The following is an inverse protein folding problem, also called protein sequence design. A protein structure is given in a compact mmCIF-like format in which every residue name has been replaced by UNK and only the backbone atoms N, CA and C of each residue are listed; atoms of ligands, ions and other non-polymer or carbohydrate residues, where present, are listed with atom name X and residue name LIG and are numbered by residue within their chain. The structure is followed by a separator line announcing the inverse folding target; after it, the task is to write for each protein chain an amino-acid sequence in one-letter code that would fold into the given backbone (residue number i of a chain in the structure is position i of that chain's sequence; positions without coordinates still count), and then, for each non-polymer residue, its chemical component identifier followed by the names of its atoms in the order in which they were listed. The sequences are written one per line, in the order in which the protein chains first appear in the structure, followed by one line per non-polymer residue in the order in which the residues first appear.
data_IF_069567825196
#
_entry.id   IF_069567825196
#
_cell.length_a   1.000
_cell.length_b   1.000
_cell.length_c   1.000
_cell.angle_alpha   90.00
_cell.angle_beta   90.00
_cell.angle_gamma   90.00
#
_symmetry.space_group_name_H-M   'P 1'
#
loop_
_entity.id
_entity.type
_entity.pdbx_description
1 polymer ?
#
# COMPACT_ATOMS: atom_id res chain seq x y z
N UNK A 1 -13.74 -10.42 1.60
CA UNK A 1 -12.52 -10.39 2.62
C UNK A 1 -13.97 -11.16 3.22
N UNK A 2 -14.90 -10.26 4.25
CA UNK A 2 -15.95 -10.91 5.40
C UNK A 2 -16.47 -12.26 4.94
N UNK A 3 -17.08 -12.44 3.92
CA UNK A 3 -17.93 -13.68 3.54
C UNK A 3 -16.80 -14.54 2.83
N UNK A 4 -15.40 -14.50 2.93
CA UNK A 4 -14.12 -15.40 2.57
C UNK A 4 -13.51 -15.94 3.62
N UNK A 5 -14.12 -15.53 4.95
CA UNK A 5 -13.12 -15.95 6.63
C UNK A 5 -12.77 -14.86 7.21
N UNK A 6 -12.65 -13.66 6.20
CA UNK A 6 -11.69 -12.83 7.31
C UNK A 6 -12.15 -12.79 8.79
N UNK A 7 -13.71 -12.78 9.04
CA UNK A 7 -13.43 -12.62 10.77
C UNK A 7 -13.10 -13.88 11.53
N UNK A 8 -13.16 -15.42 10.87
CA UNK A 8 -12.08 -16.30 11.34
C UNK A 8 -10.79 -16.02 11.62
N UNK A 9 -10.15 -15.43 10.52
CA UNK A 9 -8.66 -15.36 10.88
C UNK A 9 -8.00 -14.43 12.07
N UNK A 10 -8.97 -13.19 12.25
CA UNK A 10 -8.96 -12.11 13.15
C UNK A 10 -8.88 -12.97 14.26
N UNK A 11 -10.10 -13.45 14.34
CA UNK A 11 -10.58 -14.38 15.71
C UNK A 11 -9.63 -14.89 16.19
N UNK A 12 -9.02 -16.20 15.26
CA UNK A 12 -7.38 -16.52 15.10
C UNK A 12 -6.57 -15.90 16.21
N UNK A 13 -6.32 -14.91 15.38
CA UNK A 13 -5.52 -13.78 16.00
C UNK A 13 -5.07 -13.31 17.22
N UNK A 14 -6.59 -12.54 17.95
CA UNK A 14 -6.65 -12.34 18.54
C UNK A 14 -6.88 -13.50 19.66
N UNK A 15 -6.95 -14.54 19.78
CA UNK A 15 -6.97 -15.92 20.77
C UNK A 15 -5.62 -15.93 20.91
N UNK A 16 -4.23 -16.03 19.74
CA UNK A 16 -2.99 -16.55 20.06
C UNK A 16 -2.94 -15.02 20.82
N UNK A 17 -2.66 -13.98 20.47
CA UNK A 17 -2.55 -12.91 21.22
C UNK A 17 -2.76 -13.14 22.48
N UNK A 18 -3.95 -13.20 23.06
CA UNK A 18 -4.10 -13.91 24.40
C UNK A 18 -3.83 -15.04 25.09
N UNK A 19 -3.67 -16.23 24.18
CA UNK A 19 -2.56 -17.57 25.20
C UNK A 19 -1.51 -17.14 25.32
N UNK A 20 -0.95 -16.50 24.15
CA UNK A 20 0.96 -16.34 23.78
C UNK A 20 0.66 -14.69 25.02
N UNK A 21 0.18 -14.25 25.83
CA UNK A 21 -0.05 -13.48 27.12
C UNK A 21 0.15 -14.50 28.04
N UNK A 22 -0.30 -15.20 27.75
CA UNK A 22 -0.83 -16.24 29.61
C UNK A 22 0.52 -17.05 29.60
N UNK A 23 1.39 -17.72 28.56
CA UNK A 23 2.42 -18.51 28.59
C UNK A 23 3.81 -17.53 28.61
N UNK A 24 3.85 -16.20 29.16
CA UNK A 24 4.94 -15.83 28.78
C UNK A 24 5.29 -15.29 30.17
N UNK A 25 5.54 -15.45 31.68
CA UNK A 25 6.08 -14.88 32.46
C UNK A 25 6.71 -14.08 32.42
N UNK A 26 6.26 -12.81 32.52
CA UNK A 26 6.50 -11.89 32.14
C UNK A 26 5.36 -10.50 32.09
N UNK A 27 4.72 -9.50 32.99
CA UNK A 27 3.82 -8.06 32.70
C UNK A 27 3.65 -7.87 31.22
N UNK A 28 3.37 -8.43 29.99
CA UNK A 28 2.35 -7.23 29.38
C UNK A 28 1.12 -6.55 30.06
N UNK A 29 1.63 -5.23 30.32
CA UNK A 29 0.73 -4.51 30.69
C UNK A 29 -0.74 -4.59 29.62
N UNK A 30 -1.63 -4.52 30.31
CA UNK A 30 -2.85 -4.63 29.28
C UNK A 30 -2.57 -3.27 28.33
N UNK A 31 -1.54 -2.47 28.36
CA UNK A 31 -0.83 -1.36 27.27
C UNK A 31 -0.30 -1.97 26.44
N UNK A 32 0.25 -2.69 26.40
CA UNK A 32 1.21 -3.94 25.59
C UNK A 32 0.33 -4.68 24.49
N UNK A 33 -1.08 -5.39 25.07
CA UNK A 33 -1.96 -6.18 24.41
C UNK A 33 -3.12 -5.17 23.31
N UNK A 34 -3.02 -4.18 23.19
CA UNK A 34 -3.76 -3.18 22.41
C UNK A 34 -2.81 -2.40 21.51
N UNK A 35 -1.51 -2.46 21.81
CA UNK A 35 -0.59 -2.00 21.12
C UNK A 35 -0.68 -2.19 19.53
N UNK A 36 -1.42 -1.67 18.41
CA UNK A 36 -1.77 -1.68 17.03
C UNK A 36 -1.08 -0.99 16.16
N UNK A 37 0.45 -0.78 17.53
CA UNK A 37 1.22 0.19 16.96
C UNK A 37 2.81 -0.78 16.13
N UNK A 38 2.59 -1.98 16.61
CA UNK A 38 3.86 -2.96 16.05
C UNK A 38 3.21 -3.94 15.56
N UNK A 39 3.94 -4.56 14.67
CA UNK A 39 4.26 -6.08 13.72
C UNK A 39 2.46 -5.98 13.25
N UNK A 40 2.27 -7.60 13.19
CA UNK A 40 0.77 -7.91 12.64
C UNK A 40 -0.50 -7.48 12.80
N UNK A 41 -0.25 -6.64 14.29
CA UNK A 41 -1.18 -5.60 14.73
C UNK A 41 -1.84 -4.64 14.10
N UNK A 42 -0.51 -4.23 13.73
CA UNK A 42 -0.98 -2.52 12.30
C UNK A 42 -1.91 -2.92 11.74
N UNK A 43 -2.24 -4.15 11.06
CA UNK A 43 -2.82 -4.14 9.87
C UNK A 43 -4.25 -3.79 9.92
N UNK A 44 -4.77 -3.72 8.61
CA UNK A 44 -6.06 -2.97 8.63
C UNK A 44 -7.07 -3.78 8.58
N UNK A 45 -8.15 -4.06 9.19
CA UNK A 45 -9.14 -4.95 9.69
C UNK A 45 -9.22 -5.81 10.73
N UNK A 46 -7.64 -6.21 11.48
CA UNK A 46 -7.63 -6.30 12.64
C UNK A 46 -8.13 -5.45 14.21
N UNK A 47 -7.41 -4.08 14.04
CA UNK A 47 -8.15 -2.62 14.71
C UNK A 47 -9.18 -2.66 15.09
N UNK A 48 -9.79 -2.38 13.66
CA UNK A 48 -10.88 -2.11 13.08
C UNK A 48 -12.07 -3.13 13.97
N UNK A 49 -11.67 -4.19 13.90
CA UNK A 49 -12.44 -5.09 14.78
C UNK A 49 -12.14 -5.49 15.87
N UNK A 50 -11.51 -5.17 16.05
CA UNK A 50 -11.01 -5.48 17.75
C UNK A 50 -11.98 -5.32 18.86
N UNK A 51 -12.76 -4.03 18.87
CA UNK A 51 -14.23 -3.93 20.04
C UNK A 51 -14.93 -4.90 19.71
N UNK A 52 -15.22 -5.22 17.99
CA UNK A 52 -16.43 -6.53 17.88
C UNK A 52 -16.03 -7.62 18.58
N UNK A 53 -14.57 -8.13 18.29
CA UNK A 53 -14.13 -9.63 18.86
C UNK A 53 -13.96 -9.57 20.50
N UNK A 54 -13.51 -8.08 21.28
CA UNK A 54 -12.88 -8.33 22.37
C UNK A 54 -13.97 -8.34 23.87
N UNK A 55 -15.38 -7.81 23.16
CA UNK A 55 -16.26 -8.00 23.54
C UNK A 55 -17.51 -9.24 23.91
N UNK A 56 -17.54 -9.42 25.26
CA UNK A 56 -18.86 -10.51 24.78
C UNK A 56 -19.79 -10.25 24.75
N UNK A 57 -20.37 -9.22 24.78
CA UNK A 57 -21.60 -9.01 24.37
C UNK A 57 -21.64 -8.25 22.79
N UNK A 58 -21.40 -9.56 21.61
CA UNK A 58 -22.05 -9.25 20.56
C UNK A 58 -22.69 -8.52 19.75
N UNK A 59 -22.73 -6.69 19.66
CA UNK A 59 -23.43 -6.21 18.68
C UNK A 59 -23.17 -6.07 17.39
N UNK A 60 -24.57 -6.07 16.82
CA UNK A 60 -24.60 -5.73 15.11
C UNK A 60 -23.88 -4.62 14.62
N UNK A 61 -24.15 -3.39 15.36
CA UNK A 61 -23.73 -2.41 15.57
C UNK A 61 -22.59 -2.34 15.53
N UNK A 62 -21.75 -2.70 16.02
CA UNK A 62 -19.99 -2.87 16.47
C UNK A 62 -19.77 -3.12 15.06
N UNK A 63 -20.36 -4.28 14.65
CA UNK A 63 -20.19 -5.19 13.46
C UNK A 63 -19.51 -4.11 12.10
N UNK A 64 -21.03 -3.75 12.15
CA UNK A 64 -21.21 -2.33 11.20
C UNK A 64 -20.39 -1.16 10.67
N UNK A 65 -20.04 -1.21 12.08
CA UNK A 65 -19.05 0.23 12.58
C UNK A 65 -17.70 -0.16 11.86
N UNK A 66 -17.15 -1.44 13.10
CA UNK A 66 -15.85 -2.21 12.09
C UNK A 66 -16.01 -2.26 10.63
N UNK A 67 -16.74 -2.55 10.16
CA UNK A 67 -16.78 -2.50 8.58
C UNK A 67 -16.21 -1.59 7.90
N UNK A 68 -17.34 -0.81 8.27
CA UNK A 68 -17.11 1.14 7.72
C UNK A 68 -15.37 1.41 7.96
N UNK A 69 -15.23 1.22 9.31
CA UNK A 69 -14.08 1.77 9.23
C UNK A 69 -12.69 0.98 8.67
N UNK A 70 -12.99 -0.14 8.52
CA UNK A 70 -12.26 -0.92 7.83
C UNK A 70 -11.86 -0.34 6.49
N UNK A 71 -13.26 -0.29 5.66
CA UNK A 71 -13.18 0.67 4.25
C UNK A 71 -12.74 1.83 4.41
N UNK A 72 -12.62 2.42 5.61
CA UNK A 72 -12.28 4.14 5.16
C UNK A 72 -10.90 3.80 5.22
N UNK A 73 -9.95 2.85 6.03
CA UNK A 73 -8.97 2.84 6.28
C UNK A 73 -8.16 2.15 5.13
N UNK A 74 -8.53 1.32 4.29
CA UNK A 74 -7.99 0.87 3.10
C UNK A 74 -8.42 2.17 2.20
N UNK A 75 -9.17 3.08 2.19
CA UNK A 75 -9.86 4.06 1.26
C UNK A 75 -8.24 5.16 1.87
N UNK A 76 -8.16 5.20 3.06
CA UNK A 76 -7.03 6.21 3.66
C UNK A 76 -5.48 5.72 2.58
N UNK A 77 -5.78 4.48 2.79
CA UNK A 77 -4.33 3.74 2.73
C UNK A 77 -3.85 3.49 1.21
N UNK A 78 -5.20 3.37 0.20
CA UNK A 78 -4.80 3.84 -1.12
C UNK A 78 -4.24 4.94 -1.67
N UNK A 79 -4.64 6.41 -0.81
CA UNK A 79 -4.31 7.35 -0.78
C UNK A 79 -2.84 7.51 -0.95
N UNK A 80 -2.57 7.47 0.88
CA UNK A 80 -1.26 7.68 1.28
C UNK A 80 -0.22 7.06 0.38
N UNK A 81 -0.46 5.75 -0.58
CA UNK A 81 0.23 5.21 -0.96
C UNK A 81 0.68 5.80 -2.52
N UNK A 82 -0.08 6.34 -2.86
CA UNK A 82 -0.16 6.79 -4.69
C UNK A 82 0.32 8.44 -4.01
N UNK A 83 0.32 8.96 -2.74
CA UNK A 83 0.76 10.32 -2.18
C UNK A 83 2.60 9.33 -1.74
N UNK A 84 2.60 8.91 -1.40
CA UNK A 84 4.35 8.52 -1.02
C UNK A 84 4.82 8.15 -2.28
N UNK A 85 4.02 7.33 -3.72
CA UNK A 85 4.70 7.06 -4.81
C UNK A 85 5.39 8.60 -5.58
N UNK A 86 4.21 9.46 -5.39
CA UNK A 86 4.86 10.74 -6.29
C UNK A 86 5.76 11.50 -5.21
N UNK A 87 5.73 11.71 -4.13
CA UNK A 87 6.10 12.70 -3.17
C UNK A 87 7.39 12.30 -3.19
N UNK A 88 7.98 10.77 -2.79
CA UNK A 88 9.15 10.50 -2.29
C UNK A 88 9.38 9.98 -3.26
N UNK A 89 8.69 8.67 -3.81
CA UNK A 89 9.48 7.45 -4.69
C UNK A 89 10.09 7.96 -5.89
N UNK A 90 9.18 9.38 -6.80
CA UNK A 90 9.32 9.62 -7.93
C UNK A 90 10.53 10.38 -8.26
N UNK A 91 10.58 11.59 -6.89
CA UNK A 91 11.43 12.77 -7.19
C UNK A 91 13.42 11.80 -6.49
N UNK A 92 12.82 10.67 -5.54
CA UNK A 92 14.53 9.87 -5.30
C UNK A 92 15.02 8.92 -6.78
N UNK A 93 14.27 8.24 -7.86
CA UNK A 93 14.26 7.86 -9.21
C UNK A 93 14.91 8.86 -9.74
N UNK A 94 14.36 10.45 -9.96
CA UNK A 94 14.59 11.62 -10.99
C UNK A 94 16.03 12.17 -10.31
N UNK A 95 16.15 12.24 -8.46
CA UNK A 95 17.64 12.47 -8.73
C UNK A 95 18.86 11.91 -8.57
N UNK A 96 18.43 10.39 -8.81
CA UNK A 96 19.42 9.56 -9.00
C UNK A 96 19.80 9.36 -10.75
N UNK A 97 18.88 9.52 -11.53
CA UNK A 97 18.85 9.52 -13.01
C UNK A 97 19.65 10.80 -13.02
N UNK A 98 19.32 11.75 -12.64
CA UNK A 98 20.07 13.18 -13.28
C UNK A 98 21.42 13.15 -12.64
N UNK A 99 22.13 12.48 -11.73
CA UNK A 99 23.42 12.37 -11.41
C UNK A 99 23.99 11.15 -12.17
N UNK A 100 23.30 10.47 -12.89
CA UNK A 100 23.96 9.40 -13.56
C UNK A 100 24.18 9.67 -15.23
N UNK A 101 23.80 10.58 -15.11
CA UNK A 101 23.97 11.32 -16.86
C UNK A 101 25.12 10.58 -17.45
N UNK A 102 24.97 9.72 -18.33
CA UNK A 102 26.00 9.38 -19.26
C UNK A 102 26.98 7.55 -18.39
N UNK A 103 25.93 7.02 -17.78
CA UNK A 103 26.07 5.97 -17.44
C UNK A 103 24.58 5.07 -17.53
N UNK A 104 25.37 3.41 -18.12
CA UNK A 104 23.87 2.28 -18.73
C UNK A 104 23.39 1.99 -17.82
N UNK A 105 23.00 2.40 -16.83
CA UNK A 105 21.90 1.72 -15.38
C UNK A 105 21.20 3.01 -14.69
N UNK A 106 20.12 3.83 -15.80
CA UNK A 106 19.79 4.27 -15.08
C UNK A 106 18.03 3.76 -14.80
N UNK A 107 17.96 4.29 -13.28
CA UNK A 107 16.50 3.93 -12.54
C UNK A 107 15.38 4.46 -13.61
N UNK A 108 14.24 3.71 -13.60
CA UNK A 108 13.24 4.02 -14.57
C UNK A 108 12.02 3.79 -13.67
N UNK A 109 10.78 4.32 -13.31
CA UNK A 109 9.79 4.06 -13.32
C UNK A 109 8.45 4.44 -14.26
N UNK A 110 8.32 3.11 -14.39
CA UNK A 110 7.03 2.89 -15.42
C UNK A 110 5.55 2.96 -14.61
N UNK A 111 4.67 3.34 -15.77
CA UNK A 111 3.55 3.48 -15.10
C UNK A 111 2.49 2.65 -15.55
N UNK A 112 1.87 1.81 -15.54
CA UNK A 112 0.66 0.95 -15.97
C UNK A 112 -0.45 1.11 -15.85
N UNK A 113 -1.42 2.04 -16.40
CA UNK A 113 -2.82 1.85 -16.10
C UNK A 113 -4.12 0.55 -16.33
N UNK A 114 -4.34 0.46 -14.81
CA UNK A 114 -5.22 -0.39 -14.67
C UNK A 114 -6.24 -0.54 -14.47
N UNK A 115 -6.71 0.78 -14.70
CA UNK A 115 -8.15 1.91 -14.56
C UNK A 115 -9.19 1.35 -15.44
N UNK A 116 -9.27 0.59 -16.48
CA UNK A 116 -9.95 -0.15 -16.89
C UNK A 116 -11.06 -1.24 -16.37
N UNK A 117 -12.28 -1.24 -16.94
CA UNK A 117 -13.30 -2.13 -15.99
C UNK A 117 -12.95 -2.99 -15.49
N UNK A 118 -12.78 -2.94 -13.87
CA UNK A 118 -12.52 -4.34 -13.24
C UNK A 118 -14.09 -4.83 -13.12
N UNK A 119 -14.18 -5.43 -14.33
CA UNK A 119 -15.31 -6.67 -14.03
C UNK A 119 -15.38 -7.36 -12.69
N UNK A 120 -15.47 -6.70 -11.58
CA UNK A 120 -15.75 -7.44 -10.56
C UNK A 120 -17.10 -7.19 -10.49
N UNK A 121 -17.81 -8.39 -11.93
CA UNK A 121 -19.42 -8.44 -11.94
C UNK A 121 -20.26 -8.30 -10.74
N UNK A 122 -20.35 -7.53 -10.18
CA UNK A 122 -21.92 -7.64 -9.15
C UNK A 122 -22.81 -8.85 -9.64
N UNK A 123 -22.42 -9.85 -10.25
CA UNK A 123 -23.72 -11.16 -10.85
C UNK A 123 -23.15 -12.24 -9.24
N UNK A 124 -24.29 -11.80 -8.72
CA UNK A 124 -24.37 -12.63 -7.87
C UNK A 124 -25.04 -14.03 -8.93
N UNK A 125 -24.80 -15.57 -8.51
CA UNK A 125 -24.84 -16.31 -9.49
C UNK A 125 -23.91 -16.48 -10.63
N UNK A 126 -22.62 -16.69 -10.40
CA UNK A 126 -21.84 -17.95 -10.42
C UNK A 126 -20.38 -18.00 -10.52
N UNK A 127 -19.61 -18.63 -9.36
CA UNK A 127 -18.43 -19.11 -9.33
C UNK A 127 -17.48 -19.99 -10.26
N UNK A 128 -17.17 -19.32 -11.65
CA UNK A 128 -16.55 -20.29 -12.08
C UNK A 128 -15.26 -19.30 -12.44
N UNK A 129 -13.95 -19.55 -11.68
CA UNK A 129 -12.37 -18.91 -11.77
C UNK A 129 -11.87 -19.33 -12.37
N UNK A 130 -12.33 -20.09 -13.50
CA UNK A 130 -11.01 -20.78 -14.66
C UNK A 130 -11.39 -19.80 -16.09
N UNK A 131 -12.04 -18.61 -16.21
CA UNK A 131 -11.40 -17.41 -17.29
C UNK A 131 -12.18 -16.29 -16.62
N UNK A 132 -11.31 -15.65 -16.19
CA UNK A 132 -11.36 -14.23 -16.07
C UNK A 132 -10.54 -13.97 -16.98
N UNK A 133 -11.89 -13.87 -17.94
CA UNK A 133 -11.47 -12.66 -19.11
C UNK A 133 -10.73 -11.08 -18.19
N UNK A 134 -8.96 -11.14 -17.90
CA UNK A 134 -8.98 -9.83 -18.22
C UNK A 134 -9.33 -9.39 -19.31
N UNK A 135 -10.29 -8.40 -18.97
CA UNK A 135 -10.42 -7.31 -19.64
C UNK A 135 -10.07 -6.91 -20.87
N UNK A 136 -9.94 -6.44 -22.22
CA UNK A 136 -9.38 -6.59 -23.60
C UNK A 136 -8.02 -5.67 -23.30
N UNK A 137 -9.01 -4.48 -22.28
CA UNK A 137 -7.91 -3.45 -21.95
C UNK A 137 -7.00 -3.70 -20.34
N UNK A 138 -6.97 -4.84 -19.71
CA UNK A 138 -5.74 -4.88 -18.87
C UNK A 138 -4.81 -5.42 -19.78
N UNK A 139 -5.13 -6.65 -20.83
CA UNK A 139 -4.39 -7.04 -21.76
C UNK A 139 -3.52 -6.19 -22.52
N UNK A 140 -4.03 -5.27 -22.91
CA UNK A 140 -3.67 -3.91 -23.62
C UNK A 140 -2.24 -3.20 -23.04
N UNK A 141 -3.12 -2.87 -21.49
CA UNK A 141 -2.83 -1.60 -21.22
C UNK A 141 -1.68 -1.86 -19.69
N UNK A 142 -1.90 -3.35 -19.74
CA UNK A 142 -0.95 -3.49 -18.26
C UNK A 142 0.07 -4.80 -18.51
N UNK A 143 -0.53 -6.12 -19.20
CA UNK A 143 0.12 -7.69 -19.52
C UNK A 143 1.35 -6.71 -20.66
N UNK A 144 0.73 -6.70 -21.95
CA UNK A 144 1.67 -6.59 -22.81
C UNK A 144 2.64 -5.58 -22.58
N UNK A 145 2.32 -4.00 -22.39
CA UNK A 145 3.68 -3.35 -21.65
C UNK A 145 4.51 -3.71 -20.63
N UNK A 146 3.95 -4.61 -19.64
CA UNK A 146 5.12 -5.44 -19.12
C UNK A 146 5.68 -6.23 -19.05
N UNK A 147 5.09 -7.28 -19.93
CA UNK A 147 5.89 -8.06 -20.88
C UNK A 147 7.03 -7.43 -21.62
N UNK A 148 6.74 -6.29 -22.46
CA UNK A 148 7.92 -5.81 -23.19
C UNK A 148 8.98 -5.15 -22.49
N UNK A 149 8.40 -4.34 -21.51
CA UNK A 149 9.85 -3.73 -20.82
C UNK A 149 10.47 -4.73 -19.89
N UNK A 150 9.76 -5.60 -19.58
CA UNK A 150 10.67 -6.75 -18.96
C UNK A 150 11.22 -7.96 -19.99
N UNK A 151 10.93 -8.13 -20.99
CA UNK A 151 11.86 -8.13 -22.41
C UNK A 151 13.02 -7.76 -22.92
N UNK A 152 12.81 -6.39 -22.61
CA UNK A 152 13.87 -5.54 -23.47
C UNK A 152 14.81 -5.44 -22.39
N UNK A 153 14.30 -5.50 -20.83
CA UNK A 153 14.96 -5.49 -19.60
C UNK A 153 16.51 -6.36 -19.38
N UNK A 154 15.64 -7.83 -19.73
CA UNK A 154 16.23 -9.16 -19.87
C UNK A 154 17.45 -9.41 -20.69
N UNK A 155 16.89 -8.90 -22.21
CA UNK A 155 17.51 -8.83 -22.94
C UNK A 155 19.22 -7.64 -23.29
N UNK A 156 18.82 -7.08 -22.43
CA UNK A 156 19.87 -5.64 -22.83
C UNK A 156 19.61 -5.00 -23.66
N UNK A 157 18.00 -4.81 -24.19
CA UNK A 157 17.73 -3.86 -24.96
C UNK A 157 17.55 -2.78 -24.60
N UNK A 158 16.99 -1.97 -25.88
CA UNK A 158 16.76 -0.28 -25.16
C UNK A 158 15.61 0.13 -24.27
N UNK A 159 15.33 0.41 -23.77
CA UNK A 159 14.51 0.49 -22.83
C UNK A 159 13.26 1.60 -23.42
N UNK A 160 11.48 1.42 -23.25
CA UNK A 160 10.74 2.55 -24.21
C UNK A 160 10.93 3.70 -23.23
N UNK A 161 10.53 4.54 -23.50
CA UNK A 161 10.51 6.36 -22.62
C UNK A 161 9.60 5.84 -21.96
N UNK A 162 9.27 5.94 -20.28
CA UNK A 162 8.46 5.33 -19.76
C UNK A 162 6.88 7.06 -19.62
N UNK A 163 6.79 7.83 -19.91
CA UNK A 163 6.44 9.26 -20.17
C UNK A 163 5.22 8.48 -21.77
N UNK A 164 6.04 7.73 -22.58
CA UNK A 164 5.08 7.75 -23.68
C UNK A 164 4.56 6.51 -23.88
N UNK A 165 4.26 5.51 -22.66
CA UNK A 165 3.52 4.17 -22.44
C UNK A 165 1.89 4.64 -22.45
N UNK A 166 1.29 5.87 -22.04
CA UNK A 166 0.54 5.82 -21.82
C UNK A 166 0.15 7.50 -21.79
N UNK A 167 -1.43 8.25 -22.14
CA UNK A 167 -1.65 9.51 -21.53
C UNK A 167 -1.02 10.01 -19.94
N UNK A 168 -1.70 8.48 -19.02
CA UNK A 168 -1.85 8.56 -17.87
C UNK A 168 -0.82 8.69 -17.09
N UNK A 169 -0.06 7.88 -17.89
CA UNK A 169 1.83 7.76 -17.35
C UNK A 169 2.72 8.99 -18.17
N UNK A 170 2.29 9.77 -18.95
CA UNK A 170 2.70 10.83 -19.26
C UNK A 170 2.10 12.48 -18.07
N UNK A 171 1.00 12.49 -17.75
CA UNK A 171 0.42 13.12 -17.01
C UNK A 171 1.62 12.80 -15.62
N UNK A 172 1.19 11.66 -14.86
CA UNK A 172 1.78 11.44 -13.79
C UNK A 172 3.31 11.60 -13.52
N UNK A 173 4.33 10.92 -14.59
CA UNK A 173 5.32 11.12 -14.46
C UNK A 173 6.17 12.45 -14.72
N UNK A 174 5.10 13.49 -15.40
CA UNK A 174 6.10 15.10 -15.55
C UNK A 174 5.05 15.61 -14.72
N UNK A 175 4.40 15.78 -14.07
CA UNK A 175 3.93 16.71 -13.13
C UNK A 175 3.97 16.80 -11.41
N UNK A 176 4.94 16.37 -11.64
CA UNK A 176 5.81 16.33 -9.81
C UNK A 176 6.70 17.67 -9.78
N UNK A 177 6.71 18.44 -10.75
CA UNK A 177 7.42 19.48 -11.08
C UNK A 177 6.80 20.63 -10.52
N UNK A 178 5.08 20.96 -10.13
CA UNK A 178 4.89 21.72 -9.90
C UNK A 178 4.42 21.80 -8.23
N UNK A 179 4.55 20.64 -7.94
CA UNK A 179 3.95 20.69 -6.56
C UNK A 179 5.88 20.81 -5.52
N UNK A 180 7.02 20.78 -6.39
CA UNK A 180 7.97 21.08 -5.37
C UNK A 180 8.02 22.86 -5.52
N UNK A 181 7.70 23.32 -6.78
CA UNK A 181 8.43 24.81 -7.08
C UNK A 181 7.28 25.71 -6.13
N UNK A 182 5.86 25.03 -5.45
CA UNK A 182 5.05 26.12 -4.97
C UNK A 182 5.34 26.01 -3.05
N UNK A 183 6.44 24.88 -2.83
CA UNK A 183 6.50 24.76 -1.47
C UNK A 183 7.86 25.86 -1.37
N UNK A 184 7.49 27.08 -1.30
CA UNK A 184 8.26 28.47 0.02
C UNK A 184 7.50 27.71 1.01
N UNK A 185 9.11 27.13 1.95
CA UNK A 185 9.14 27.01 2.83
C UNK A 185 8.38 27.82 3.64
N UNK A 186 7.22 27.90 4.73
CA UNK A 186 6.69 28.43 5.29
C UNK A 186 7.83 28.28 6.81
N UNK A 187 8.27 29.07 7.16
CA UNK A 187 8.64 28.57 9.03
C UNK A 187 7.11 28.96 9.27
N UNK A 188 6.79 28.13 10.50
CA UNK A 188 6.36 28.31 11.69
C UNK A 188 5.59 27.15 12.26
N UNK A 189 5.78 26.42 13.43
CA UNK A 189 4.83 25.96 14.31
C UNK A 189 3.34 25.38 14.43
N UNK A 190 2.79 24.47 13.49
CA UNK A 190 2.06 23.51 13.94
C UNK A 190 2.07 21.91 13.88
N UNK A 191 1.38 21.55 15.39
CA UNK A 191 1.43 20.55 15.83
C UNK A 191 0.67 19.48 14.80
N UNK A 192 0.52 19.38 14.19
CA UNK A 192 0.10 18.26 13.63
C UNK A 192 0.99 17.68 11.83
N UNK A 193 2.32 17.91 11.83
CA UNK A 193 3.10 17.19 10.95
C UNK A 193 3.19 15.56 11.22
N UNK A 194 2.47 14.90 10.21
CA UNK A 194 2.65 13.62 10.26
C UNK A 194 4.02 13.43 9.95
N UNK A 195 4.72 12.63 10.32
CA UNK A 195 6.00 12.76 9.69
C UNK A 195 6.23 11.80 7.96
N UNK A 196 7.02 12.17 7.22
CA UNK A 196 6.69 11.89 6.16
C UNK A 196 6.91 10.26 6.01
N UNK A 197 6.57 9.73 5.17
CA UNK A 197 6.54 7.66 5.31
C UNK A 197 7.92 7.21 5.07
N UNK A 198 9.02 8.39 4.29
CA UNK A 198 10.57 8.23 4.38
C UNK A 198 10.85 8.44 6.48
N UNK A 199 10.13 9.69 6.59
CA UNK A 199 11.21 9.26 7.91
C UNK A 199 10.09 8.44 8.84
N UNK A 200 9.03 7.72 8.64
CA UNK A 200 8.29 6.93 9.47
C UNK A 200 9.45 5.53 9.24
N UNK A 201 9.70 5.08 7.71
CA UNK A 201 10.91 4.52 7.47
C UNK A 201 12.18 4.43 8.08
N UNK A 202 12.41 5.45 7.88
CA UNK A 202 13.91 6.06 8.55
C UNK A 202 14.14 5.80 10.27
N UNK A 203 13.31 6.50 11.11
CA UNK A 203 12.60 6.37 12.41
C UNK A 203 12.69 4.65 12.58
N UNK A 204 12.20 3.67 11.77
CA UNK A 204 12.24 1.72 11.98
C UNK A 204 13.21 1.39 11.33
N UNK A 205 14.09 1.81 10.80
CA UNK A 205 15.55 1.19 10.67
C UNK A 205 16.03 0.67 11.70
N UNK A 206 16.17 -0.55 12.14
CA UNK A 206 16.78 -1.33 13.06
C UNK A 206 17.86 -1.79 12.18
N UNK A 207 19.64 -0.92 12.21
CA UNK A 207 20.59 -1.31 12.10
C UNK A 207 20.73 -2.81 12.48
N UNK A 208 20.51 -3.66 11.47
CA UNK A 208 20.82 -5.49 11.56
C UNK A 208 21.61 -5.23 11.23
N UNK A 209 22.80 -5.58 11.70
CA UNK A 209 24.16 -5.99 11.79
C UNK A 209 25.16 -4.62 11.70
N UNK A 210 25.69 -4.34 13.17
CA UNK A 210 26.96 -3.90 12.57
C UNK A 210 28.36 -4.46 12.38
N UNK A 211 28.94 -3.65 10.98
CA UNK A 211 30.20 -4.23 10.70
C UNK A 211 31.15 -3.81 11.72
#
# INVERSE_FOLDING_TARGET
MIKNGLLQEIRELYEYARTSADLGAGRRDEHDRNNFTVGVFQSIGYKEFYEFISDPDVSEGKFADAVEQTKHSTRKYAKRQVEWLQNELLPAIRSVTAQCRGKSSVAALYLLDTTGKLAVGRKEHVFNVSSLVLGESRVSNVLQPAKMIMNAFLNEEELPDPTTLSPLARAILTDVNKALRSVVVPTLTDLTVFPSPSAVLEARRKVVCPL
#
